data_IF_545811275226
#
_entry.id   IF_545811275226
#
_cell.length_a   1.000
_cell.length_b   1.000
_cell.length_c   1.000
_cell.angle_alpha   90.00
_cell.angle_beta   90.00
_cell.angle_gamma   90.00
#
_symmetry.space_group_name_H-M   'P 1'
#
loop_
_entity.id
_entity.type
_entity.pdbx_description
1 polymer ?
#
# COMPACT_ATOMS: atom_id res chain seq x y z
N UNK A 1 -16.17 -34.49 -43.30
CA UNK A 1 -15.31 -33.46 -43.34
C UNK A 1 -16.61 -32.69 -44.38
N UNK A 2 -17.46 -32.18 -43.87
CA UNK A 2 -18.43 -31.28 -44.92
C UNK A 2 -17.86 -29.86 -44.62
N UNK A 3 -17.48 -29.41 -46.29
CA UNK A 3 -16.60 -28.15 -46.76
C UNK A 3 -17.91 -26.98 -46.56
N UNK A 4 -17.74 -25.95 -45.50
CA UNK A 4 -18.80 -24.87 -45.49
C UNK A 4 -18.69 -24.03 -46.44
N UNK A 5 -19.75 -23.66 -47.39
CA UNK A 5 -19.72 -23.02 -48.58
C UNK A 5 -19.04 -21.44 -48.18
N UNK A 6 -18.56 -21.42 -49.68
CA UNK A 6 -17.71 -20.20 -50.38
C UNK A 6 -18.78 -18.92 -49.50
N UNK A 7 -20.00 -19.15 -50.03
CA UNK A 7 -20.55 -18.03 -49.04
C UNK A 7 -20.49 -17.58 -47.42
N UNK A 8 -20.85 -18.80 -47.05
CA UNK A 8 -20.37 -18.46 -45.42
C UNK A 8 -19.10 -18.13 -44.64
N UNK A 9 -18.22 -18.47 -45.36
CA UNK A 9 -16.63 -17.90 -44.90
C UNK A 9 -16.81 -16.50 -45.84
N UNK A 10 -17.24 -16.10 -46.72
CA UNK A 10 -17.43 -14.73 -47.29
C UNK A 10 -18.24 -13.54 -46.12
N UNK A 11 -19.18 -14.38 -45.60
CA UNK A 11 -20.35 -13.45 -44.79
C UNK A 11 -19.37 -13.50 -42.93
N UNK A 12 -18.81 -14.53 -42.90
CA UNK A 12 -17.99 -14.29 -41.59
C UNK A 12 -16.98 -13.60 -41.63
N UNK A 13 -15.94 -13.21 -43.19
CA UNK A 13 -15.02 -12.19 -43.06
C UNK A 13 -15.68 -10.52 -43.14
N UNK A 14 -16.76 -10.99 -43.79
CA UNK A 14 -17.25 -8.69 -43.52
C UNK A 14 -18.39 -9.03 -42.38
N UNK A 15 -18.57 -9.76 -41.74
CA UNK A 15 -18.78 -9.59 -39.92
C UNK A 15 -17.62 -8.87 -39.29
N UNK A 16 -16.25 -10.10 -39.50
CA UNK A 16 -14.98 -9.65 -38.71
C UNK A 16 -14.32 -8.61 -39.02
N UNK A 17 -14.37 -7.94 -40.22
CA UNK A 17 -14.44 -6.65 -40.66
C UNK A 17 -14.88 -5.57 -40.48
N UNK A 18 -15.90 -5.19 -40.06
CA UNK A 18 -17.17 -4.42 -39.82
C UNK A 18 -16.92 -4.11 -38.04
N UNK A 19 -16.30 -5.24 -37.46
CA UNK A 19 -15.96 -5.16 -35.77
C UNK A 19 -14.93 -4.78 -35.35
N UNK A 20 -13.81 -4.61 -36.74
CA UNK A 20 -12.52 -4.02 -36.27
C UNK A 20 -12.42 -2.48 -36.31
N UNK A 21 -13.61 -1.87 -37.23
CA UNK A 21 -13.04 -0.12 -37.73
C UNK A 21 -13.87 0.45 -36.69
N UNK A 22 -14.31 -0.03 -35.26
CA UNK A 22 -15.16 0.29 -34.28
C UNK A 22 -14.10 0.90 -33.21
N UNK A 23 -12.85 0.69 -33.02
CA UNK A 23 -11.67 1.09 -32.11
C UNK A 23 -11.07 2.02 -32.50
N UNK A 24 -10.97 2.76 -33.43
CA UNK A 24 -10.01 3.79 -33.78
C UNK A 24 -10.81 5.10 -33.48
N UNK A 25 -11.62 5.82 -32.59
CA UNK A 25 -11.63 7.37 -32.36
C UNK A 25 -12.03 7.41 -30.67
N UNK A 26 -10.70 7.38 -29.96
CA UNK A 26 -10.88 7.55 -28.58
C UNK A 26 -9.21 8.62 -28.88
N UNK A 27 -9.44 9.46 -28.84
CA UNK A 27 -8.09 10.58 -28.55
C UNK A 27 -8.30 11.56 -27.78
N UNK A 28 -8.80 10.69 -26.67
CA UNK A 28 -8.81 11.43 -25.22
C UNK A 28 -7.41 12.49 -24.85
N UNK A 29 -7.50 13.99 -25.22
CA UNK A 29 -6.58 15.06 -25.15
C UNK A 29 -6.37 14.67 -23.22
N UNK A 30 -4.52 14.26 -23.05
CA UNK A 30 -4.23 14.29 -21.79
C UNK A 30 -4.57 15.93 -21.16
N UNK A 31 -5.06 16.02 -20.34
CA UNK A 31 -5.83 17.10 -19.55
C UNK A 31 -4.26 17.42 -18.81
N UNK A 32 -3.50 18.19 -18.86
CA UNK A 32 -2.30 18.72 -18.07
C UNK A 32 -2.97 19.19 -16.79
N UNK A 33 -2.87 18.66 -15.75
CA UNK A 33 -3.59 19.35 -14.21
C UNK A 33 -2.64 19.95 -13.82
N UNK A 34 -0.86 20.37 -14.59
CA UNK A 34 -0.06 21.27 -13.95
C UNK A 34 -0.20 22.38 -14.47
N UNK A 35 -1.17 22.46 -15.43
CA UNK A 35 -1.16 24.33 -15.96
C UNK A 35 -2.17 25.01 -15.24
N UNK A 36 -1.51 25.91 -13.79
CA UNK A 36 -1.92 26.35 -13.12
C UNK A 36 -2.48 27.97 -14.29
N UNK A 37 -3.74 28.11 -14.27
CA UNK A 37 -4.46 29.30 -14.86
C UNK A 37 -4.26 29.91 -14.10
N UNK A 38 -3.54 30.91 -14.16
CA UNK A 38 -3.73 32.67 -13.66
C UNK A 38 -4.45 32.92 -13.78
N UNK A 39 -5.78 33.56 -12.86
CA UNK A 39 -6.23 34.36 -13.03
C UNK A 39 -6.38 35.50 -12.56
N UNK A 40 -5.85 36.55 -13.49
CA UNK A 40 -5.72 38.07 -12.52
C UNK A 40 -7.21 38.80 -12.48
N UNK A 41 -7.42 38.98 -11.21
CA UNK A 41 -8.57 39.53 -10.97
C UNK A 41 -8.33 41.00 -11.62
N UNK A 42 -9.54 41.14 -12.63
CA UNK A 42 -9.81 42.44 -13.16
C UNK A 42 -10.42 43.29 -12.74
N UNK A 43 -9.57 44.59 -11.95
CA UNK A 43 -10.55 45.96 -11.18
C UNK A 43 -11.07 46.27 -12.38
N UNK A 44 -12.48 46.71 -12.16
CA UNK A 44 -13.39 47.75 -12.90
C UNK A 44 -13.10 48.85 -12.45
N UNK A 45 -12.30 49.71 -12.58
CA UNK A 45 -12.80 51.74 -11.81
C UNK A 45 -13.68 52.13 -12.46
N UNK A 46 -14.68 51.86 -11.89
CA UNK A 46 -15.40 53.28 -11.69
C UNK A 46 -15.36 54.25 -11.21
N UNK A 47 -14.85 55.46 -12.33
CA UNK A 47 -14.84 57.16 -11.68
C UNK A 47 -16.23 57.49 -11.11
N UNK A 48 -16.28 58.00 -10.45
CA UNK A 48 -16.78 59.42 -9.96
C UNK A 48 -15.65 60.02 -9.15
N UNK A 49 -15.62 61.71 -10.05
CA UNK A 49 -15.43 62.70 -9.44
C UNK A 49 -16.23 63.14 -8.55
N UNK A 50 -16.31 63.21 -7.66
CA UNK A 50 -16.44 64.61 -6.25
C UNK A 50 -15.48 65.12 -5.20
N UNK A 51 -14.81 66.21 -5.92
CA UNK A 51 -13.79 66.92 -4.57
C UNK A 51 -14.41 67.11 -3.48
N UNK A 52 -14.09 67.14 -2.51
CA UNK A 52 -13.93 68.12 -0.84
C UNK A 52 -13.05 67.97 0.01
N UNK A 53 -12.51 68.79 -0.15
CA UNK A 53 -11.64 70.12 1.07
C UNK A 53 -10.78 69.32 2.57
N UNK A 54 -9.77 69.80 2.55
CA UNK A 54 -9.06 69.09 3.50
C UNK A 54 -9.74 69.55 5.05
N UNK A 55 -9.42 68.58 5.55
CA UNK A 55 -9.41 68.84 7.32
C UNK A 55 -8.39 68.48 8.22
N UNK A 56 -7.47 68.75 8.30
CA UNK A 56 -6.68 67.91 9.08
C UNK A 56 -7.01 67.38 11.20
N UNK A 57 -7.17 66.14 10.86
CA UNK A 57 -7.57 65.67 12.00
C UNK A 57 -5.93 65.16 12.54
N UNK A 58 -5.62 65.87 13.68
CA UNK A 58 -4.25 64.81 14.49
C UNK A 58 -4.91 63.63 15.29
N UNK A 59 -5.00 62.74 14.62
CA UNK A 59 -4.78 61.48 15.51
C UNK A 59 -3.97 61.18 16.07
N UNK A 60 -3.67 61.10 17.49
CA UNK A 60 -2.58 60.71 18.53
C UNK A 60 -2.91 58.98 18.30
N UNK A 61 -1.75 58.34 17.91
CA UNK A 61 -1.35 56.87 17.78
C UNK A 61 -1.35 56.79 19.23
N UNK A 62 -2.26 55.90 20.08
CA UNK A 62 -2.40 54.88 20.66
C UNK A 62 -1.92 53.68 20.35
N UNK A 63 -0.52 53.12 20.31
CA UNK A 63 -0.60 51.81 19.89
C UNK A 63 -1.24 50.69 20.74
N UNK A 64 -2.26 50.25 20.25
CA UNK A 64 -2.73 48.47 20.54
C UNK A 64 -1.54 47.74 20.98
N UNK A 65 -0.83 47.61 22.29
CA UNK A 65 0.16 46.08 22.47
C UNK A 65 -0.72 44.96 22.24
N UNK A 66 -0.88 44.53 20.94
CA UNK A 66 -1.44 43.62 20.89
C UNK A 66 -0.63 42.50 20.98
N UNK A 67 0.12 42.02 22.38
CA UNK A 67 0.51 40.58 22.71
C UNK A 67 0.13 39.70 21.61
N UNK A 68 0.99 39.75 20.58
CA UNK A 68 0.49 37.67 19.64
C UNK A 68 1.29 37.00 20.56
N UNK A 69 0.10 36.45 21.40
CA UNK A 69 1.09 35.32 21.73
C UNK A 69 1.43 34.63 20.35
N UNK A 70 2.70 34.65 20.12
CA UNK A 70 3.14 33.43 19.34
C UNK A 70 2.33 31.78 20.25
N UNK A 71 1.55 31.05 19.44
CA UNK A 71 1.73 29.97 19.63
C UNK A 71 2.02 29.09 19.11
N UNK A 72 3.38 28.31 20.25
CA UNK A 72 4.21 27.31 19.33
C UNK A 72 3.32 26.56 18.58
N UNK A 73 3.48 26.35 17.49
CA UNK A 73 2.63 25.33 16.51
C UNK A 73 2.79 24.06 17.38
N UNK A 74 1.82 23.54 18.34
CA UNK A 74 1.54 22.34 18.72
C UNK A 74 1.77 21.32 17.90
N UNK A 75 3.51 20.54 17.67
CA UNK A 75 3.37 19.33 17.35
C UNK A 75 2.18 18.64 16.41
N UNK A 76 1.27 18.57 15.74
CA UNK A 76 0.29 17.85 14.87
C UNK A 76 1.33 16.61 14.45
N UNK A 77 1.54 15.76 15.63
CA UNK A 77 1.81 14.18 15.13
C UNK A 77 0.58 14.04 13.70
N UNK A 78 1.10 13.93 12.84
CA UNK A 78 -0.19 13.17 11.47
C UNK A 78 -0.39 12.24 12.10
N UNK A 79 -1.71 12.47 12.63
CA UNK A 79 -2.23 10.81 12.64
C UNK A 79 -2.24 9.87 11.57
N UNK A 80 -1.16 9.13 11.73
CA UNK A 80 -1.51 8.13 10.22
C UNK A 80 -3.02 7.01 10.70
N UNK A 81 -3.34 6.78 9.79
CA UNK A 81 -4.55 6.45 9.45
C UNK A 81 -4.21 4.75 8.48
N UNK A 82 -4.80 3.63 8.68
CA UNK A 82 -4.24 2.18 8.03
C UNK A 82 -5.87 1.83 7.31
N UNK A 83 -5.39 1.35 6.41
CA UNK A 83 -7.02 1.47 5.72
C UNK A 83 -6.19 0.75 4.00
N UNK A 84 -7.75 0.51 3.47
CA UNK A 84 -7.67 -0.19 2.20
C UNK A 84 -8.81 0.86 1.51
N UNK A 85 -9.72 1.00 1.93
CA UNK A 85 -10.98 1.63 1.52
C UNK A 85 -11.60 2.63 2.11
N UNK A 86 -11.86 3.55 0.88
CA UNK A 86 -12.19 4.84 1.50
C UNK A 86 -13.46 4.66 2.07
N UNK A 87 -13.72 5.32 3.22
CA UNK A 87 -15.07 4.93 4.12
C UNK A 87 -15.98 6.10 3.28
N UNK A 88 -15.85 7.03 2.74
CA UNK A 88 -17.07 7.56 1.89
C UNK A 88 -17.88 6.78 0.75
N UNK A 89 -17.13 5.29 0.20
CA UNK A 89 -17.86 4.42 -0.58
C UNK A 89 -18.38 3.49 -0.29
N UNK A 90 -18.44 3.74 0.74
CA UNK A 90 -19.16 2.62 2.22
C UNK A 90 -20.53 3.18 3.04
N UNK A 91 -20.62 4.46 2.89
CA UNK A 91 -21.68 5.54 3.63
C UNK A 91 -20.82 5.39 4.99
N UNK A 92 -19.58 5.37 5.13
CA UNK A 92 -19.36 5.56 6.64
C UNK A 92 -18.44 7.21 6.81
N UNK A 93 -17.90 7.15 7.92
CA UNK A 93 -17.16 8.78 7.90
C UNK A 93 -15.91 7.93 8.95
N UNK A 94 -14.25 8.69 8.74
CA UNK A 94 -13.44 8.85 9.08
C UNK A 94 -13.39 8.30 10.75
N UNK A 95 -14.26 8.95 11.59
CA UNK A 95 -15.04 9.19 13.21
C UNK A 95 -16.08 7.45 13.28
N UNK A 96 -16.11 6.51 12.50
CA UNK A 96 -16.59 5.68 12.66
C UNK A 96 -16.46 4.24 13.65
N UNK A 97 -15.32 4.36 14.28
CA UNK A 97 -15.09 4.17 15.74
C UNK A 97 -14.82 4.55 17.03
N UNK A 98 -14.42 6.32 16.40
CA UNK A 98 -14.34 7.36 17.71
C UNK A 98 -15.26 7.07 18.96
N UNK A 99 -16.32 6.77 18.90
CA UNK A 99 -17.14 6.62 19.99
C UNK A 99 -16.84 5.24 20.57
N UNK A 100 -16.91 3.64 19.26
CA UNK A 100 -16.28 2.50 20.22
C UNK A 100 -15.11 2.37 21.03
N UNK A 101 -15.49 1.76 22.25
CA UNK A 101 -14.49 0.88 22.92
C UNK A 101 -13.63 0.04 22.18
N UNK A 102 -12.19 0.19 22.23
CA UNK A 102 -11.48 -1.14 21.50
C UNK A 102 -11.00 -2.15 21.90
N UNK A 103 -11.69 -2.35 23.95
CA UNK A 103 -12.39 -3.52 23.83
C UNK A 103 -13.04 -4.45 23.59
N UNK A 104 -14.52 -3.46 23.13
CA UNK A 104 -15.55 -4.12 22.37
C UNK A 104 -15.19 -4.60 20.84
N UNK A 105 -14.62 -4.13 19.93
CA UNK A 105 -13.65 -4.58 19.17
C UNK A 105 -13.16 -5.38 18.84
N UNK A 106 -11.93 -5.78 20.33
CA UNK A 106 -11.36 -7.27 20.23
C UNK A 106 -12.58 -8.43 20.44
N UNK A 107 -13.55 -8.04 21.36
CA UNK A 107 -14.25 -8.82 21.28
C UNK A 107 -15.49 -9.34 20.25
N UNK A 108 -15.27 -8.42 19.77
CA UNK A 108 -16.40 -8.32 18.27
C UNK A 108 -15.63 -9.20 17.32
N UNK A 109 -14.27 -9.37 17.30
CA UNK A 109 -13.67 -9.95 16.53
C UNK A 109 -12.77 -11.54 16.53
N UNK A 110 -13.25 -11.49 18.00
CA UNK A 110 -13.14 -13.01 18.89
C UNK A 110 -14.76 -13.94 18.35
N UNK A 111 -15.46 -12.87 18.05
CA UNK A 111 -16.73 -13.67 18.09
C UNK A 111 -16.63 -13.71 16.43
N UNK A 112 -16.53 -12.86 15.34
CA UNK A 112 -16.44 -13.39 13.59
C UNK A 112 -15.70 -14.36 13.82
N UNK A 113 -14.47 -14.61 14.51
CA UNK A 113 -13.59 -15.66 14.06
C UNK A 113 -14.27 -16.65 14.36
N UNK A 114 -15.23 -16.81 15.18
CA UNK A 114 -15.96 -18.01 15.80
C UNK A 114 -16.94 -18.75 14.66
N UNK A 115 -17.04 -17.56 13.83
CA UNK A 115 -18.57 -17.82 13.17
C UNK A 115 -17.59 -18.05 11.30
N UNK A 116 -18.85 -18.82 10.84
CA UNK A 116 -18.94 -19.13 9.62
C UNK A 116 -19.81 -18.16 8.58
N UNK A 117 -18.96 -16.94 8.12
CA UNK A 117 -19.64 -16.06 7.88
C UNK A 117 -19.88 -16.11 6.26
N UNK A 118 -21.34 -15.98 5.68
CA UNK A 118 -21.26 -15.83 4.24
C UNK A 118 -20.13 -15.23 3.62
N UNK A 119 -20.56 -15.08 2.26
CA UNK A 119 -19.49 -14.26 1.52
C UNK A 119 -19.71 -12.88 1.57
N UNK A 120 -21.35 -12.51 1.61
CA UNK A 120 -21.82 -11.04 1.75
C UNK A 120 -21.61 -10.78 2.87
N UNK A 121 -21.35 -11.77 3.70
CA UNK A 121 -21.48 -10.95 5.48
C UNK A 121 -19.99 -10.46 5.65
N UNK A 122 -19.01 -11.52 5.36
CA UNK A 122 -17.11 -11.80 5.49
C UNK A 122 -17.27 -10.31 4.51
N UNK A 123 -17.48 -10.09 2.81
CA UNK A 123 -17.58 -8.48 2.48
C UNK A 123 -17.73 -7.47 3.00
N UNK A 124 -18.89 -7.50 3.63
CA UNK A 124 -19.67 -6.53 4.65
C UNK A 124 -18.25 -5.98 5.79
N UNK A 125 -17.92 -6.85 6.57
CA UNK A 125 -16.80 -7.12 7.64
C UNK A 125 -15.29 -6.25 7.23
N UNK A 126 -15.14 -6.76 5.77
CA UNK A 126 -13.64 -6.47 5.40
C UNK A 126 -13.92 -5.19 4.78
N UNK A 127 -14.97 -4.54 4.12
CA UNK A 127 -15.30 -2.83 4.06
C UNK A 127 -15.39 -2.35 4.84
N UNK A 128 -15.93 -2.42 6.17
CA UNK A 128 -16.14 -1.88 7.49
C UNK A 128 -14.65 -1.80 8.18
N UNK A 129 -14.18 -3.03 8.52
CA UNK A 129 -13.09 -3.35 9.09
C UNK A 129 -11.76 -2.71 8.75
N UNK A 130 -11.63 -2.41 7.42
CA UNK A 130 -9.98 -2.04 6.76
C UNK A 130 -10.36 -0.59 5.92
N UNK A 131 -11.65 -0.42 5.69
CA UNK A 131 -11.36 1.26 5.64
C UNK A 131 -10.85 2.36 6.52
N UNK A 132 -10.57 3.21 6.14
CA UNK A 132 -9.86 4.20 6.69
C UNK A 132 -10.30 4.93 7.70
N UNK A 133 -10.05 4.94 8.91
CA UNK A 133 -10.63 5.26 10.43
C UNK A 133 -9.93 6.10 11.22
N UNK A 134 -10.33 6.97 12.31
CA UNK A 134 -9.19 7.11 13.22
C UNK A 134 -9.40 5.90 14.48
N UNK A 135 -8.86 6.19 15.30
CA UNK A 135 -8.79 4.87 16.17
C UNK A 135 -9.46 4.94 17.21
N UNK A 136 -10.08 3.91 17.79
CA UNK A 136 -11.30 3.58 19.21
C UNK A 136 -10.38 4.04 20.10
N UNK A 137 -11.72 4.20 20.80
CA UNK A 137 -11.25 4.77 22.48
C UNK A 137 -10.52 3.48 23.07
N UNK A 138 -9.58 4.20 24.20
CA UNK A 138 -8.55 3.53 24.85
C UNK A 138 -7.64 2.08 24.04
N UNK A 139 -7.46 2.52 22.19
CA UNK A 139 -6.78 1.40 21.53
C UNK A 139 -5.84 2.09 21.00
N UNK A 140 -4.37 1.93 21.22
CA UNK A 140 -3.25 2.57 20.01
C UNK A 140 -3.76 2.35 18.86
N UNK A 141 -2.60 2.95 17.84
CA UNK A 141 -1.77 2.35 16.37
C UNK A 141 -1.91 0.69 16.52
N UNK A 142 -0.94 0.80 17.11
CA UNK A 142 -0.18 -1.08 17.11
C UNK A 142 -1.17 -2.18 17.80
N UNK A 143 -2.39 -1.97 18.28
CA UNK A 143 -3.02 -2.85 18.92
C UNK A 143 -4.13 -2.64 17.31
N UNK A 144 -4.36 -1.62 16.94
CA UNK A 144 -5.16 -1.63 15.93
C UNK A 144 -4.86 -2.55 14.64
N UNK A 145 -3.77 -1.95 14.50
CA UNK A 145 -2.80 -3.33 13.22
C UNK A 145 -2.54 -4.47 13.33
N UNK A 146 -2.28 -4.82 14.79
CA UNK A 146 -2.25 -6.34 15.01
C UNK A 146 -3.23 -7.17 14.75
N UNK A 147 -4.28 -6.55 14.99
CA UNK A 147 -5.71 -6.93 14.84
C UNK A 147 -6.17 -7.03 13.67
N UNK A 148 -5.68 -6.01 12.61
CA UNK A 148 -6.24 -6.00 11.44
C UNK A 148 -5.20 -7.43 10.87
N UNK A 149 -3.73 -7.02 11.06
CA UNK A 149 -3.06 -8.15 10.02
C UNK A 149 -3.43 -9.70 10.63
N UNK A 150 -3.38 -9.77 12.12
CA UNK A 150 -3.71 -11.14 12.41
C UNK A 150 -4.74 -11.71 11.47
N UNK A 151 -6.22 -11.05 11.72
CA UNK A 151 -7.02 -11.40 10.97
C UNK A 151 -6.80 -12.02 9.60
N UNK A 152 -6.12 -11.32 8.65
CA UNK A 152 -5.95 -11.40 7.61
C UNK A 152 -4.97 -12.34 7.28
N UNK A 153 -4.18 -13.14 8.17
CA UNK A 153 -3.37 -14.15 8.63
C UNK A 153 -3.97 -15.54 9.10
N UNK A 154 -4.65 -15.31 9.75
CA UNK A 154 -5.19 -16.53 10.34
C UNK A 154 -6.63 -16.64 9.27
N UNK A 155 -7.25 -16.03 8.67
CA UNK A 155 -8.45 -16.06 7.46
C UNK A 155 -7.50 -16.38 6.42
N UNK A 156 -6.39 -16.61 6.15
CA UNK A 156 -5.78 -16.98 4.65
C UNK A 156 -6.24 -15.74 3.62
N UNK A 157 -6.12 -14.70 3.82
CA UNK A 157 -6.87 -13.72 2.91
C UNK A 157 -5.73 -12.72 1.73
N UNK A 158 -4.49 -13.72 1.45
CA UNK A 158 -3.58 -12.81 0.65
C UNK A 158 -4.07 -11.49 -0.20
N UNK A 159 -4.88 -11.78 -0.71
CA UNK A 159 -5.51 -10.70 -1.88
C UNK A 159 -5.59 -9.41 -0.88
N UNK A 160 -5.98 -9.88 0.42
CA UNK A 160 -6.38 -8.55 0.90
C UNK A 160 -4.96 -7.79 1.53
N UNK A 161 -4.25 -8.83 2.20
CA UNK A 161 -2.90 -8.49 2.52
C UNK A 161 -2.00 -8.22 1.36
N UNK A 162 -2.10 -8.20 0.30
CA UNK A 162 -1.14 -7.59 -1.08
C UNK A 162 -2.39 -6.09 -0.96
N UNK A 163 -3.43 -6.15 -1.31
CA UNK A 163 -3.80 -4.80 -0.92
C UNK A 163 -3.76 -3.79 -0.18
N UNK A 164 -3.25 -4.33 1.00
CA UNK A 164 -3.20 -3.86 2.68
C UNK A 164 -1.97 -3.24 2.45
N UNK A 165 -1.08 -4.06 1.72
CA UNK A 165 0.59 -3.66 1.46
C UNK A 165 0.76 -2.54 0.56
N UNK A 166 0.04 -2.59 -0.71
CA UNK A 166 -0.09 -1.54 -1.80
C UNK A 166 -0.71 -0.35 -0.77
N UNK A 167 -1.62 -0.57 -0.19
CA UNK A 167 -2.40 0.93 0.28
C UNK A 167 -1.51 1.65 1.40
N UNK A 168 -0.39 1.00 1.92
CA UNK A 168 0.03 1.48 3.24
C UNK A 168 1.50 1.25 3.29
N UNK A 169 2.39 2.17 3.16
CA UNK A 169 3.78 2.53 2.68
C UNK A 169 4.54 1.60 3.99
N UNK A 170 4.70 2.06 4.83
CA UNK A 170 5.49 1.87 6.48
C UNK A 170 4.22 1.74 7.36
N UNK A 171 4.08 0.21 8.09
CA UNK A 171 3.63 0.39 9.48
C UNK A 171 4.11 -0.33 10.31
N UNK A 172 3.79 -0.68 11.68
CA UNK A 172 4.37 -1.24 12.95
C UNK A 172 3.86 -3.20 12.15
N UNK A 173 4.44 -4.04 12.15
CA UNK A 173 4.74 -5.26 11.94
C UNK A 173 4.92 -5.67 10.37
N UNK A 174 4.88 -4.62 9.46
CA UNK A 174 4.98 -4.99 7.83
C UNK A 174 5.52 -5.97 7.49
N UNK A 175 6.33 -6.58 8.44
CA UNK A 175 7.75 -7.41 7.63
C UNK A 175 6.90 -9.09 7.79
N UNK A 176 5.83 -8.79 8.95
CA UNK A 176 4.94 -10.20 9.34
C UNK A 176 3.98 -10.34 8.37
N UNK A 177 3.10 -9.86 7.62
CA UNK A 177 2.71 -9.57 6.39
C UNK A 177 3.16 -9.95 5.06
N UNK A 178 4.67 -9.33 4.85
CA UNK A 178 5.20 -9.80 3.67
C UNK A 178 5.75 -11.11 3.76
N UNK A 179 6.63 -11.63 5.23
CA UNK A 179 6.84 -12.91 5.19
C UNK A 179 5.65 -13.87 5.32
N UNK A 180 4.63 -14.06 5.86
CA UNK A 180 3.03 -14.42 5.51
C UNK A 180 2.96 -15.25 3.99
N UNK A 181 3.17 -13.66 3.10
CA UNK A 181 2.97 -14.02 1.70
C UNK A 181 3.60 -14.57 0.90
N UNK A 182 5.41 -14.38 1.37
CA UNK A 182 6.17 -15.20 0.90
C UNK A 182 5.99 -16.81 1.57
N UNK A 183 5.92 -17.18 2.38
CA UNK A 183 5.62 -18.46 3.33
C UNK A 183 4.61 -18.88 2.46
N UNK A 184 3.26 -18.52 2.02
CA UNK A 184 2.15 -18.84 1.48
C UNK A 184 2.49 -19.21 0.47
N UNK A 185 3.26 -18.34 -0.82
CA UNK A 185 3.79 -19.12 -2.01
C UNK A 185 4.74 -20.02 -2.15
N UNK A 186 5.88 -20.58 -1.36
CA UNK A 186 6.80 -20.96 -1.25
C UNK A 186 5.93 -22.35 -0.78
N UNK A 187 5.09 -22.60 0.28
CA UNK A 187 4.35 -23.90 0.37
C UNK A 187 3.76 -24.35 -0.66
N UNK A 188 3.56 -23.37 -2.07
CA UNK A 188 2.57 -23.98 -2.71
C UNK A 188 3.65 -24.18 -3.80
N UNK A 189 4.92 -24.22 -3.42
CA UNK A 189 5.91 -24.26 -4.45
C UNK A 189 5.82 -23.48 -5.66
N UNK A 190 4.90 -22.00 -5.22
CA UNK A 190 4.82 -21.18 -6.13
C UNK A 190 6.43 -20.13 -6.05
N UNK A 191 7.64 -20.13 -6.64
CA UNK A 191 8.50 -19.49 -6.05
C UNK A 191 8.69 -18.21 -7.20
N UNK A 192 8.24 -17.94 -8.33
CA UNK A 192 8.11 -16.75 -8.93
C UNK A 192 7.16 -16.19 -8.48
N UNK A 193 5.94 -16.38 -8.13
CA UNK A 193 4.94 -15.76 -7.41
C UNK A 193 5.43 -14.98 -5.89
N UNK A 194 6.01 -16.00 -5.07
CA UNK A 194 6.64 -15.96 -3.76
C UNK A 194 7.70 -14.17 -3.98
N UNK A 195 9.05 -14.30 -5.12
CA UNK A 195 9.38 -13.68 -4.89
C UNK A 195 9.06 -12.16 -5.80
N UNK A 196 8.21 -12.36 -6.71
CA UNK A 196 7.13 -10.80 -6.92
C UNK A 196 6.77 -10.06 -5.43
N UNK A 197 6.82 -10.90 -4.19
CA UNK A 197 6.53 -10.37 -3.01
C UNK A 197 7.73 -9.50 -2.32
N UNK A 198 8.74 -9.60 -2.97
CA UNK A 198 10.16 -9.09 -2.80
C UNK A 198 9.56 -7.30 -3.01
N UNK A 199 9.27 -6.88 -3.75
CA UNK A 199 8.59 -5.65 -3.83
C UNK A 199 8.22 -4.47 -2.60
N UNK A 200 7.18 -5.22 -1.76
CA UNK A 200 7.13 -5.14 -0.63
C UNK A 200 8.05 -4.85 0.66
N UNK A 201 8.98 -5.50 0.41
CA UNK A 201 10.30 -5.60 1.26
C UNK A 201 10.89 -3.93 1.31
N UNK A 202 10.59 -2.96 1.65
CA UNK A 202 11.34 -1.68 1.76
C UNK A 202 12.81 -1.82 2.91
N UNK A 203 13.63 -0.78 2.60
CA UNK A 203 14.71 -0.30 3.24
C UNK A 203 14.42 -0.64 4.66
N UNK A 204 13.50 0.32 5.12
CA UNK A 204 13.42 -0.33 6.78
C UNK A 204 12.43 -1.13 7.33
N UNK A 205 12.39 -2.52 6.83
CA UNK A 205 12.00 -3.63 6.71
C UNK A 205 13.81 -4.25 6.95
N UNK A 206 14.50 -5.00 8.25
CA UNK A 206 15.55 -5.54 8.46
C UNK A 206 15.63 -6.71 9.20
N UNK A 207 14.45 -7.70 8.50
CA UNK A 207 13.99 -9.06 8.87
C UNK A 207 15.18 -10.14 8.33
N UNK A 208 15.80 -10.68 8.84
CA UNK A 208 17.25 -11.64 8.06
C UNK A 208 16.69 -12.65 6.93
N UNK A 209 15.24 -13.11 7.58
CA UNK A 209 14.65 -13.56 6.73
C UNK A 209 14.23 -13.54 5.56
N UNK A 210 13.58 -12.61 5.17
CA UNK A 210 13.49 -11.42 3.97
C UNK A 210 14.34 -10.76 3.50
N UNK A 211 15.26 -10.85 4.20
CA UNK A 211 16.56 -10.34 3.30
C UNK A 211 17.05 -11.11 2.17
N UNK A 212 17.64 -12.77 2.71
CA UNK A 212 17.73 -13.75 2.65
C UNK A 212 17.01 -14.41 1.38
N UNK A 213 15.61 -14.21 1.54
CA UNK A 213 14.76 -14.55 0.50
C UNK A 213 15.21 -14.24 -1.14
N UNK A 214 15.47 -12.71 -0.51
CA UNK A 214 15.33 -11.59 -1.42
C UNK A 214 16.52 -11.89 -2.48
N UNK A 215 17.90 -12.76 -1.91
CA UNK A 215 19.55 -12.86 -2.23
C UNK A 215 18.65 -14.18 -3.11
N UNK A 216 18.01 -15.05 -2.88
CA UNK A 216 17.48 -16.52 -3.30
C UNK A 216 16.79 -15.57 -4.67
N UNK A 217 16.17 -15.01 -4.57
CA UNK A 217 14.94 -14.39 -5.61
C UNK A 217 16.03 -13.87 -6.30
N UNK A 218 17.06 -13.45 -6.35
CA UNK A 218 17.81 -13.05 -6.92
C UNK A 218 18.59 -13.68 -8.17
N UNK A 219 19.41 -14.83 -6.82
CA UNK A 219 19.97 -15.62 -7.68
C UNK A 219 19.23 -16.86 -8.81
N UNK A 220 17.42 -16.80 -8.27
CA UNK A 220 16.51 -17.55 -8.84
C UNK A 220 16.19 -17.01 -10.64
N UNK A 221 15.94 -15.54 -10.24
CA UNK A 221 16.25 -14.15 -11.54
C UNK A 221 17.45 -14.51 -12.11
N UNK A 222 18.92 -15.13 -12.25
CA UNK A 222 19.80 -14.82 -12.54
C UNK A 222 20.56 -13.64 -12.95
N UNK A 223 20.56 -12.84 -11.43
CA UNK A 223 21.27 -11.61 -11.30
C UNK A 223 22.21 -12.01 -10.08
N UNK A 224 22.90 -13.02 -10.13
CA UNK A 224 23.97 -13.76 -9.36
C UNK A 224 24.73 -12.62 -8.93
N UNK A 225 25.58 -11.45 -9.69
CA UNK A 225 26.01 -10.15 -9.16
C UNK A 225 25.07 -9.23 -8.03
N UNK A 226 24.00 -9.03 -8.19
CA UNK A 226 23.48 -8.85 -7.39
C UNK A 226 22.93 -9.43 -5.77
N UNK A 227 23.40 -10.87 -5.96
CA UNK A 227 22.73 -11.64 -5.08
C UNK A 227 24.07 -11.21 -4.29
N UNK A 228 25.30 -11.74 -5.08
CA UNK A 228 26.57 -11.88 -4.08
C UNK A 228 26.99 -10.33 -3.27
N UNK A 229 26.85 -9.11 -4.31
CA UNK A 229 26.33 -8.01 -3.35
C UNK A 229 25.83 -7.55 -1.83
N UNK A 230 24.69 -8.09 -1.89
CA UNK A 230 23.19 -8.02 -1.25
C UNK A 230 24.09 -9.14 -0.13
N UNK A 231 24.06 -10.68 -0.66
CA UNK A 231 25.20 -11.10 0.41
C UNK A 231 26.31 -11.22 1.26
N UNK A 232 27.01 -9.99 0.77
CA UNK A 232 28.32 -9.43 1.34
C UNK A 232 27.97 -8.38 2.62
N UNK A 233 26.74 -7.64 2.14
CA UNK A 233 26.40 -6.94 2.62
C UNK A 233 25.22 -7.42 4.24
N UNK A 234 24.72 -8.56 3.92
CA UNK A 234 24.08 -9.02 4.92
C UNK A 234 25.08 -10.27 6.07
N UNK A 235 26.35 -10.37 5.33
CA UNK A 235 27.33 -11.24 6.55
C UNK A 235 27.98 -9.78 7.20
N UNK A 236 28.23 -8.96 6.48
CA UNK A 236 29.02 -8.04 7.27
C UNK A 236 27.93 -7.18 8.35
N UNK A 237 26.89 -7.18 8.40
CA UNK A 237 25.74 -6.74 9.36
C UNK A 237 25.67 -7.89 10.29
N UNK A 238 26.28 -8.91 10.52
CA UNK A 238 25.82 -10.57 10.81
C UNK A 238 25.02 -11.61 11.18
N UNK A 239 23.85 -10.92 10.06
CA UNK A 239 22.49 -11.36 9.59
C UNK A 239 22.60 -12.67 9.15
N UNK A 240 23.65 -13.26 8.56
CA UNK A 240 24.05 -14.48 7.71
C UNK A 240 24.19 -15.95 8.69
N UNK A 241 23.84 -17.18 8.54
CA UNK A 241 24.27 -17.74 9.21
C UNK A 241 24.67 -18.87 8.43
N UNK A 242 25.36 -20.21 9.08
CA UNK A 242 26.11 -20.95 8.31
C UNK A 242 25.74 -22.03 7.33
N UNK A 243 24.53 -22.32 7.36
CA UNK A 243 23.64 -23.08 6.62
C UNK A 243 23.27 -22.21 4.69
N UNK A 244 22.89 -21.05 5.31
CA UNK A 244 22.30 -20.08 4.32
C UNK A 244 24.12 -19.77 3.32
N UNK A 245 25.13 -19.61 4.37
CA UNK A 245 25.99 -18.80 3.68
C UNK A 245 26.43 -20.05 2.54
N UNK A 246 26.36 -21.32 3.29
CA UNK A 246 27.02 -22.93 2.31
C UNK A 246 26.18 -22.34 1.25
N UNK A 247 24.70 -22.64 1.49
CA UNK A 247 24.00 -22.70 0.38
C UNK A 247 23.75 -21.81 -0.93
N UNK A 248 23.82 -20.49 -0.59
CA UNK A 248 24.14 -19.48 -1.12
C UNK A 248 25.37 -19.04 -2.15
N UNK A 249 26.64 -19.55 -1.41
CA UNK A 249 27.54 -19.87 -2.14
C UNK A 249 27.53 -20.71 -3.16
N UNK A 250 27.08 -22.12 -3.21
CA UNK A 250 26.73 -23.20 -3.79
C UNK A 250 25.71 -22.75 -5.31
N UNK A 251 24.96 -21.56 -4.81
CA UNK A 251 23.76 -21.19 -5.95
C UNK A 251 24.77 -20.63 -6.71
N UNK A 252 25.40 -19.29 -6.32
CA UNK A 252 26.61 -18.49 -6.76
C UNK A 252 27.74 -18.92 -7.98
N UNK A 253 28.17 -20.44 -7.59
CA UNK A 253 29.09 -20.91 -7.95
C UNK A 253 30.05 -20.92 -7.51
N UNK A 254 30.81 -20.51 -5.96
CA UNK A 254 31.71 -20.16 -5.48
C UNK A 254 32.30 -21.90 -5.16
N UNK A 255 31.76 -22.85 -4.96
CA UNK A 255 31.86 -24.03 -4.11
C UNK A 255 30.35 -24.70 -5.08
N UNK A 256 31.09 -25.95 -5.04
CA UNK A 256 30.76 -27.33 -6.10
C UNK A 256 29.71 -28.40 -5.18
N UNK A 257 30.26 -28.02 -3.87
CA UNK A 257 28.93 -28.95 -3.24
C UNK A 257 28.82 -28.02 -2.03
N UNK A 258 27.43 -28.81 -1.44
CA UNK A 258 26.67 -28.21 -0.34
C UNK A 258 27.03 -29.60 1.12
N UNK A 259 27.39 -29.12 2.28
CA UNK A 259 27.65 -30.47 2.78
C UNK A 259 26.67 -29.74 4.44
N UNK A 260 25.48 -29.05 3.99
CA UNK A 260 24.87 -28.79 5.31
C UNK A 260 23.63 -29.33 5.36
N UNK A 261 23.04 -30.41 6.16
CA UNK A 261 21.96 -30.88 6.35
C UNK A 261 20.79 -29.87 6.39
N UNK A 262 19.76 -30.04 6.01
CA UNK A 262 18.66 -29.15 6.15
C UNK A 262 17.95 -29.34 7.20
N UNK A 263 17.80 -28.18 7.88
CA UNK A 263 16.82 -27.58 9.22
C UNK A 263 15.52 -27.19 8.67
N UNK A 264 14.61 -27.40 9.09
CA UNK A 264 12.96 -27.31 9.22
C UNK A 264 12.61 -26.63 10.21
N UNK A 265 13.70 -25.57 10.67
CA UNK A 265 13.32 -23.84 11.62
C UNK A 265 12.30 -22.93 10.77
N UNK A 266 12.61 -23.21 9.55
CA UNK A 266 11.77 -22.31 8.47
C UNK A 266 11.92 -22.67 6.68
N UNK A 267 10.98 -22.04 6.07
CA UNK A 267 10.77 -22.54 4.95
C UNK A 267 11.77 -22.73 3.83
N UNK A 268 13.24 -21.41 4.46
CA UNK A 268 14.24 -20.85 3.49
C UNK A 268 15.44 -22.17 3.75
N UNK A 269 15.37 -22.75 4.57
CA UNK A 269 16.32 -24.43 4.57
C UNK A 269 15.92 -25.50 4.60
#
# INVERSE_FOLDING_TARGET
>A
MRLLSLSKIISLIIIFSLTLTSYLLAEEEAIDIWKKKEKKPQISINKNEEKLQNKKINIKLTKPQSQIQEETPENFEETKLFGIFDPSKNDFELSMWEKTEGKEIKNILKRINKLQLSKTAEELFINTFYSYSYLPKNMNEKELLDLKISWMIENNKNELIEKFLESNNEFYNKEKLVQYLVDSNISKANIVESCKKVNFISKEIKDSYLEKFKIYCLVFNNKKNQASLLYDILKEQGQSDTFFDDKINFLLGVTNQTNQKVKDNNLLN
#
